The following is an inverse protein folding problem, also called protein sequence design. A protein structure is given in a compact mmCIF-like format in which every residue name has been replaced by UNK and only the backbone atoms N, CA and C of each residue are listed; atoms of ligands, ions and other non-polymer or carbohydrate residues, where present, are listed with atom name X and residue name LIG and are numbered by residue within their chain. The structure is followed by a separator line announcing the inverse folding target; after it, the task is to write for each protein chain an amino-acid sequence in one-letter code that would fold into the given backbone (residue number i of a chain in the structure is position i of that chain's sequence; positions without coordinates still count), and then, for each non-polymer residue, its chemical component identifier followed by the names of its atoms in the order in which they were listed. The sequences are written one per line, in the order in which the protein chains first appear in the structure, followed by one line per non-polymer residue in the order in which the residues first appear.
data_IF_999568032012
#
_entry.id   IF_999568032012
#
_cell.length_a   1.000
_cell.length_b   1.000
_cell.length_c   1.000
_cell.angle_alpha   90.00
_cell.angle_beta   90.00
_cell.angle_gamma   90.00
#
_symmetry.space_group_name_H-M   'P 1'
#
loop_
_entity.id
_entity.type
_entity.pdbx_description
1 polymer ?
#
# COMPACT_ATOMS: atom_id res chain seq x y z
N UNK A 1 24.06 -19.31 20.30
CA UNK A 1 22.96 -20.06 19.59
C UNK A 1 21.58 -19.45 19.16
N UNK A 2 21.27 -19.00 17.82
CA UNK A 2 19.83 -19.23 17.89
C UNK A 2 19.16 -20.01 16.53
N UNK A 3 18.17 -20.10 16.81
CA UNK A 3 17.48 -21.09 15.97
C UNK A 3 17.58 -20.94 14.65
N UNK A 4 17.69 -21.88 13.77
CA UNK A 4 17.89 -21.13 12.33
C UNK A 4 16.24 -21.80 11.62
N UNK A 5 15.56 -20.02 11.22
CA UNK A 5 14.53 -20.45 10.74
C UNK A 5 14.87 -20.96 8.95
N UNK A 6 14.78 -22.14 8.91
CA UNK A 6 14.66 -22.43 7.47
C UNK A 6 13.44 -22.62 6.93
N UNK A 7 12.84 -21.48 6.18
CA UNK A 7 11.74 -21.20 5.54
C UNK A 7 11.67 -21.70 3.97
N UNK A 8 11.80 -23.29 4.18
CA UNK A 8 11.57 -24.38 3.11
C UNK A 8 10.40 -24.47 2.88
N UNK A 9 9.11 -23.68 2.76
CA UNK A 9 7.71 -23.90 2.67
C UNK A 9 7.19 -23.17 1.36
N UNK A 10 6.29 -23.40 0.58
CA UNK A 10 5.16 -22.70 -0.03
C UNK A 10 4.66 -21.48 0.93
N UNK A 11 5.01 -20.26 0.05
CA UNK A 11 4.63 -19.18 0.88
C UNK A 11 2.85 -18.63 -0.03
N UNK A 12 2.32 -18.26 0.56
CA UNK A 12 1.08 -17.51 0.41
C UNK A 12 0.70 -16.12 0.77
N UNK A 13 0.67 -15.36 -1.07
CA UNK A 13 0.57 -13.84 -0.45
C UNK A 13 -1.21 -13.54 -1.31
N UNK A 14 -1.60 -13.04 -0.65
CA UNK A 14 -2.66 -12.59 -0.84
C UNK A 14 -3.00 -10.85 -0.87
N UNK A 15 -3.30 -10.87 -2.32
CA UNK A 15 -2.94 -8.72 -2.79
C UNK A 15 -4.25 -8.55 -4.01
N UNK A 16 -4.11 -7.49 -3.76
CA UNK A 16 -5.63 -6.83 -4.70
C UNK A 16 -5.16 -7.01 -6.40
N UNK A 17 -3.69 -7.24 -6.44
CA UNK A 17 -3.36 -7.39 -7.90
C UNK A 17 -2.40 -8.57 -7.75
N UNK A 18 -2.52 -9.49 -9.09
CA UNK A 18 -1.45 -10.28 -9.40
C UNK A 18 -0.66 -9.46 -10.72
N UNK A 19 -0.27 -8.18 -10.53
CA UNK A 19 0.39 -7.42 -11.88
C UNK A 19 1.52 -8.16 -12.23
N UNK A 20 1.60 -9.73 -13.27
CA UNK A 20 3.08 -9.54 -13.86
C UNK A 20 2.54 -9.95 -15.18
N UNK A 21 3.37 -9.01 -16.18
CA UNK A 21 3.06 -9.15 -17.43
C UNK A 21 4.05 -10.37 -17.64
N UNK A 22 3.30 -11.28 -18.49
CA UNK A 22 4.05 -12.51 -18.95
C UNK A 22 4.67 -12.92 -19.13
N UNK A 23 5.78 -12.01 -19.80
CA UNK A 23 6.93 -11.86 -21.09
C UNK A 23 8.14 -11.75 -20.67
N UNK A 24 8.55 -11.34 -19.75
CA UNK A 24 9.71 -10.60 -18.99
C UNK A 24 10.84 -11.78 -17.93
N UNK A 25 10.48 -12.77 -18.04
CA UNK A 25 11.06 -13.86 -16.66
C UNK A 25 12.50 -14.30 -16.78
N UNK A 26 13.32 -14.25 -17.75
CA UNK A 26 14.62 -14.90 -17.84
C UNK A 26 15.27 -14.80 -16.96
N UNK A 27 15.32 -13.34 -16.03
CA UNK A 27 15.93 -12.68 -15.14
C UNK A 27 15.92 -13.01 -13.60
N UNK A 28 14.65 -13.30 -13.39
CA UNK A 28 13.84 -13.53 -11.93
C UNK A 28 14.38 -15.09 -11.33
N UNK A 29 14.12 -15.21 -10.12
CA UNK A 29 14.56 -16.18 -8.97
C UNK A 29 13.18 -17.32 -9.54
N UNK A 30 12.36 -16.60 -9.39
CA UNK A 30 11.00 -17.59 -9.81
C UNK A 30 10.37 -17.35 -10.93
N UNK A 31 9.29 -18.31 -11.33
CA UNK A 31 9.19 -18.90 -12.80
C UNK A 31 7.38 -18.75 -12.48
N UNK A 32 6.98 -18.74 -13.85
CA UNK A 32 5.45 -19.10 -13.82
C UNK A 32 5.36 -20.20 -13.83
N UNK A 33 4.47 -21.03 -12.85
CA UNK A 33 3.75 -22.11 -13.06
C UNK A 33 2.30 -22.25 -13.35
N UNK A 34 1.94 -21.49 -12.63
CA UNK A 34 0.57 -21.43 -13.37
C UNK A 34 -0.57 -19.81 -13.38
N UNK A 35 -1.52 -19.47 -13.70
CA UNK A 35 -2.15 -18.26 -13.91
C UNK A 35 -3.37 -18.36 -14.19
N UNK A 36 -4.03 -17.84 -13.21
CA UNK A 36 -5.93 -17.84 -13.53
C UNK A 36 -6.11 -16.26 -13.39
N UNK A 37 -5.97 -15.52 -14.13
CA UNK A 37 -6.31 -14.49 -14.68
C UNK A 37 -7.07 -13.67 -13.65
N UNK A 38 -6.84 -12.47 -12.79
CA UNK A 38 -7.72 -12.25 -11.93
C UNK A 38 -7.87 -13.15 -10.26
N UNK A 39 -7.57 -14.06 -10.36
CA UNK A 39 -7.64 -15.23 -9.07
C UNK A 39 -6.59 -15.53 -8.51
N UNK A 40 -5.70 -16.01 -9.26
CA UNK A 40 -4.78 -16.73 -8.73
C UNK A 40 -3.39 -16.66 -9.81
N UNK A 41 -2.17 -16.67 -9.04
CA UNK A 41 -0.71 -16.58 -9.60
C UNK A 41 0.05 -17.62 -8.51
N UNK A 42 0.66 -18.70 -9.34
CA UNK A 42 1.65 -19.83 -9.04
C UNK A 42 2.64 -19.73 -9.62
N UNK A 43 3.91 -19.23 -8.38
CA UNK A 43 5.09 -18.86 -9.22
C UNK A 43 5.96 -20.14 -8.66
N UNK A 44 7.20 -20.47 -9.01
CA UNK A 44 7.88 -21.75 -8.06
C UNK A 44 9.34 -21.35 -8.80
N UNK A 45 10.24 -21.97 -7.55
CA UNK A 45 11.86 -21.27 -7.77
C UNK A 45 12.29 -22.02 -8.33
N UNK A 46 13.31 -21.16 -9.19
CA UNK A 46 14.19 -21.56 -10.30
C UNK A 46 15.79 -21.87 -9.72
N UNK A 47 15.50 -23.46 -9.44
CA UNK A 47 16.65 -24.33 -8.79
C UNK A 47 18.07 -23.89 -9.33
N UNK A 48 18.31 -23.57 -10.81
CA UNK A 48 19.26 -22.85 -11.34
C UNK A 48 19.75 -21.82 -10.99
N UNK A 49 19.32 -20.87 -10.44
CA UNK A 49 19.48 -19.17 -10.58
C UNK A 49 20.47 -18.70 -9.33
N UNK A 50 21.47 -18.29 -10.64
CA UNK A 50 22.53 -18.16 -9.89
C UNK A 50 23.24 -17.21 -9.98
N UNK A 51 22.50 -16.01 -10.96
CA UNK A 51 23.24 -14.87 -11.59
C UNK A 51 22.47 -13.77 -10.90
N UNK A 52 22.51 -14.11 -9.30
CA UNK A 52 21.80 -12.81 -8.38
C UNK A 52 22.95 -11.63 -7.92
N UNK A 53 22.62 -10.77 -8.06
CA UNK A 53 23.19 -9.62 -7.49
C UNK A 53 24.14 -9.98 -6.35
N UNK A 54 25.56 -10.01 -6.76
CA UNK A 54 26.70 -10.21 -6.24
C UNK A 54 26.78 -9.50 -4.20
N UNK A 55 26.11 -8.65 -4.18
CA UNK A 55 25.88 -7.67 -2.69
C UNK A 55 24.91 -8.28 -2.05
N UNK A 56 24.16 -9.27 -2.25
CA UNK A 56 23.19 -10.08 -1.97
C UNK A 56 23.64 -11.16 -0.30
N UNK A 57 23.42 -11.06 0.61
CA UNK A 57 23.20 -12.21 1.47
C UNK A 57 23.32 -13.72 1.06
N UNK A 58 21.92 -13.67 0.28
CA UNK A 58 21.55 -14.63 -0.42
C UNK A 58 22.12 -14.76 -1.78
N UNK A 59 22.72 -16.04 -1.88
CA UNK A 59 23.87 -16.41 -3.40
C UNK A 59 22.84 -17.51 -3.82
N UNK A 60 22.91 -18.00 -5.22
CA UNK A 60 21.63 -19.01 -5.78
C UNK A 60 20.40 -18.99 -5.44
N UNK A 61 19.48 -20.13 -5.19
CA UNK A 61 18.00 -20.43 -5.87
C UNK A 61 17.27 -19.50 -4.70
N UNK A 62 16.60 -19.29 -4.61
CA UNK A 62 15.48 -18.80 -3.65
C UNK A 62 15.48 -19.81 -2.74
N UNK A 63 14.81 -19.34 -1.04
CA UNK A 63 15.01 -19.78 0.09
C UNK A 63 13.46 -20.70 0.05
N UNK A 64 12.70 -20.34 -0.75
CA UNK A 64 10.96 -20.51 -0.87
C UNK A 64 10.74 -21.51 -1.96
N UNK A 65 10.58 -22.58 -1.82
CA UNK A 65 9.82 -23.34 -3.09
C UNK A 65 9.12 -22.76 -4.18
N UNK A 66 7.96 -21.34 -3.68
CA UNK A 66 7.25 -21.03 -4.52
C UNK A 66 6.52 -20.00 -3.52
N UNK A 67 5.75 -19.06 -4.79
CA UNK A 67 4.68 -18.38 -4.14
C UNK A 67 3.32 -18.56 -4.89
N UNK A 68 2.75 -18.52 -4.04
CA UNK A 68 0.88 -18.43 -4.58
C UNK A 68 0.69 -17.33 -4.09
N UNK A 69 0.48 -16.58 -5.45
CA UNK A 69 -0.59 -14.71 -4.98
C UNK A 69 -2.01 -15.54 -5.29
N UNK A 70 -2.76 -14.91 -4.52
CA UNK A 70 -4.38 -15.19 -4.27
C UNK A 70 -4.96 -13.59 -4.67
N UNK A 71 -5.96 -13.14 -5.94
CA UNK A 71 -6.72 -12.10 -6.03
C UNK A 71 -7.67 -11.90 -5.15
N UNK A 72 -8.12 -10.86 -3.97
CA UNK A 72 -8.87 -11.07 -3.31
C UNK A 72 -8.86 -9.35 -3.14
N UNK A 73 -9.90 -8.67 -4.02
CA UNK A 73 -10.47 -7.20 -3.45
C UNK A 73 -10.99 -6.90 -2.33
N UNK A 74 -11.79 -7.92 -1.63
CA UNK A 74 -12.21 -7.73 -0.37
C UNK A 74 -11.35 -7.74 0.93
N UNK A 75 -11.45 -6.61 1.62
CA UNK A 75 -10.07 -6.12 2.52
C UNK A 75 -10.68 -7.20 3.67
N UNK A 76 -11.90 -7.43 4.37
CA UNK A 76 -12.33 -8.86 5.54
C UNK A 76 -11.64 -9.59 4.89
N UNK A 77 -11.43 -10.49 3.60
CA UNK A 77 -11.14 -11.62 3.23
C UNK A 77 -9.93 -11.80 3.61
N UNK A 78 -8.87 -10.70 3.03
CA UNK A 78 -7.72 -10.65 3.27
C UNK A 78 -7.35 -11.10 4.73
N UNK A 79 -8.02 -10.01 5.51
CA UNK A 79 -7.09 -9.81 6.79
C UNK A 79 -7.82 -11.44 7.74
N UNK A 80 -9.00 -11.66 7.36
CA UNK A 80 -9.78 -13.36 7.98
C UNK A 80 -8.79 -13.63 7.34
N UNK A 81 -8.06 -14.23 6.13
CA UNK A 81 -7.19 -15.41 5.75
C UNK A 81 -5.95 -15.55 6.53
N UNK A 82 -5.06 -13.89 6.95
CA UNK A 82 -4.18 -14.00 7.53
C UNK A 82 -4.21 -14.69 8.75
N UNK A 83 -4.95 -13.99 9.58
CA UNK A 83 -5.75 -14.24 11.04
C UNK A 83 -5.85 -16.07 10.97
N UNK A 84 -6.68 -16.42 10.46
CA UNK A 84 -6.46 -17.85 10.17
C UNK A 84 -5.66 -19.01 10.14
N UNK A 85 -4.25 -18.10 9.61
CA UNK A 85 -3.35 -18.51 9.14
C UNK A 85 -3.10 -19.76 7.77
N UNK A 86 -4.00 -19.19 6.80
CA UNK A 86 -4.41 -19.37 5.62
C UNK A 86 -3.23 -18.61 4.15
N UNK A 87 -3.30 -17.48 5.00
CA UNK A 87 -2.46 -16.51 4.65
C UNK A 87 -1.09 -16.15 5.15
N UNK A 88 0.17 -16.51 4.45
CA UNK A 88 1.28 -15.92 5.59
C UNK A 88 1.44 -13.97 5.00
N UNK A 89 0.92 -13.96 3.97
CA UNK A 89 0.73 -12.27 3.86
C UNK A 89 0.35 -11.46 3.10
N UNK A 90 -0.29 -10.45 3.76
CA UNK A 90 -1.18 -9.86 2.47
C UNK A 90 -0.81 -8.42 2.85
N UNK A 91 -1.15 -7.73 1.56
CA UNK A 91 -1.20 -6.31 0.88
C UNK A 91 -2.43 -5.66 1.56
N UNK A 92 -2.46 -4.08 1.82
CA UNK A 92 -3.39 -3.37 2.02
C UNK A 92 -4.00 -3.52 3.05
N UNK A 93 -3.50 -3.60 4.37
CA UNK A 93 -4.39 -3.99 5.45
C UNK A 93 -4.97 -2.40 5.50
N UNK A 94 -6.33 -2.26 5.98
CA UNK A 94 -6.99 -1.34 6.14
C UNK A 94 -6.62 -0.61 7.56
N UNK A 95 -6.26 1.23 7.65
CA UNK A 95 -5.71 1.61 9.02
C UNK A 95 -6.76 1.07 10.30
N UNK A 96 -7.85 0.32 10.13
CA UNK A 96 -8.74 -0.16 11.35
C UNK A 96 -8.84 -1.62 11.71
N UNK A 97 -7.72 -1.99 10.49
CA UNK A 97 -7.70 -3.64 10.95
C UNK A 97 -6.43 -3.70 11.60
N UNK A 98 -5.45 -2.73 11.10
CA UNK A 98 -3.86 -2.86 11.58
C UNK A 98 -3.46 -3.02 13.36
N UNK A 99 -4.75 -2.67 14.09
CA UNK A 99 -4.88 -3.10 15.41
C UNK A 99 -4.96 -4.37 15.85
N UNK A 100 -5.23 -4.97 15.42
CA UNK A 100 -6.05 -6.25 15.06
C UNK A 100 -5.03 -7.48 14.63
N UNK A 101 -4.33 -7.19 13.71
CA UNK A 101 -3.30 -7.19 13.53
C UNK A 101 -1.99 -7.49 14.04
N UNK A 102 -1.92 -6.20 14.78
CA UNK A 102 -0.69 -6.33 15.43
C UNK A 102 -0.90 -6.82 16.64
N UNK A 103 -2.03 -6.34 17.52
CA UNK A 103 -2.43 -7.45 18.66
C UNK A 103 -2.33 -8.61 18.69
N UNK A 104 -2.22 -9.71 17.51
CA UNK A 104 -2.27 -10.91 16.80
C UNK A 104 -0.64 -11.08 16.82
N UNK A 105 -0.12 -10.35 16.82
CA UNK A 105 2.07 -10.25 16.38
C UNK A 105 2.23 -10.60 15.23
N UNK A 106 1.45 -10.09 14.27
CA UNK A 106 1.77 -9.82 12.82
C UNK A 106 2.33 -8.20 12.99
N UNK A 107 3.55 -8.42 11.87
CA UNK A 107 4.54 -7.04 11.85
C UNK A 107 3.59 -6.29 10.39
N UNK A 108 3.54 -5.00 10.79
CA UNK A 108 2.88 -4.40 9.48
C UNK A 108 4.45 -3.52 9.22
N UNK A 109 4.62 -3.69 7.73
CA UNK A 109 5.28 -2.84 6.92
C UNK A 109 4.70 -1.31 6.59
N UNK A 110 4.39 -0.64 7.11
CA UNK A 110 3.80 0.70 6.31
C UNK A 110 4.99 1.51 5.66
N UNK A 111 5.45 1.25 4.56
CA UNK A 111 5.94 1.66 3.74
C UNK A 111 4.95 2.93 3.46
N UNK A 112 5.92 4.39 3.06
CA UNK A 112 4.76 5.64 2.45
C UNK A 112 4.78 5.72 0.77
N UNK A 113 3.75 5.72 0.08
CA UNK A 113 3.56 5.51 -1.42
C UNK A 113 4.28 7.21 -1.61
N UNK A 114 5.32 6.55 -2.20
CA UNK A 114 6.11 7.95 -3.00
C UNK A 114 5.21 8.42 -4.87
N UNK A 115 3.96 8.89 -3.88
CA UNK A 115 3.34 9.59 -4.96
C UNK A 115 2.35 10.61 -5.24
N UNK A 116 0.86 10.75 -5.38
CA UNK A 116 0.10 11.58 -5.12
C UNK A 116 -0.28 11.21 -3.63
N UNK A 117 -0.92 11.93 -3.15
CA UNK A 117 -1.84 12.28 -1.67
C UNK A 117 -2.61 11.82 -1.93
N UNK A 118 -3.51 10.90 -1.12
CA UNK A 118 -4.64 11.09 -0.94
C UNK A 118 -5.29 12.30 -1.36
N UNK A 119 -6.15 12.91 -2.33
CA UNK A 119 -7.03 14.03 -2.31
C UNK A 119 -8.22 14.39 -3.05
N UNK A 120 -9.07 15.18 -1.92
CA UNK A 120 -10.49 15.61 -2.95
C UNK A 120 -10.20 16.37 -3.99
N UNK A 121 -10.41 16.24 -5.37
CA UNK A 121 -10.71 16.75 -6.33
C UNK A 121 -11.78 17.11 -6.77
N UNK A 122 -12.30 18.28 -7.05
CA UNK A 122 -13.27 19.02 -7.47
C UNK A 122 -13.12 19.33 -8.90
N UNK A 123 -14.44 19.19 -9.80
CA UNK A 123 -14.24 19.12 -11.30
C UNK A 123 -14.79 20.72 -11.83
N UNK A 124 -13.85 21.42 -12.20
CA UNK A 124 -14.06 22.89 -12.18
C UNK A 124 -15.43 23.76 -13.09
N UNK A 125 -15.39 22.35 -14.08
CA UNK A 125 -16.94 22.64 -14.80
C UNK A 125 -18.15 22.06 -14.57
N UNK A 126 -18.18 21.32 -13.56
CA UNK A 126 -19.50 21.34 -12.39
C UNK A 126 -19.83 23.00 -11.75
N UNK A 127 -20.89 23.07 -12.52
CA UNK A 127 -21.94 24.26 -11.87
C UNK A 127 -21.80 24.53 -10.63
N UNK A 128 -21.94 23.53 -9.93
CA UNK A 128 -22.26 23.47 -8.63
C UNK A 128 -20.75 23.93 -7.35
N UNK A 129 -19.63 24.26 -8.42
CA UNK A 129 -18.18 23.84 -7.72
C UNK A 129 -17.38 25.16 -8.53
N UNK A 130 -18.13 25.84 -9.13
CA UNK A 130 -17.49 26.03 -10.59
C UNK A 130 -16.51 27.72 -10.04
N UNK A 131 -17.58 28.05 -8.81
CA UNK A 131 -16.85 29.52 -7.80
C UNK A 131 -15.89 29.07 -7.32
N UNK A 132 -14.69 30.00 -7.49
CA UNK A 132 -14.12 29.58 -6.49
C UNK A 132 -13.82 29.78 -5.10
N UNK A 133 -14.49 30.35 -4.47
CA UNK A 133 -14.83 30.67 -2.95
C UNK A 133 -16.07 29.65 -2.65
N UNK A 134 -16.86 28.93 -3.80
CA UNK A 134 -17.18 27.68 -2.69
C UNK A 134 -16.04 26.33 -2.65
N UNK A 135 -15.30 26.52 -3.48
CA UNK A 135 -14.17 25.57 -3.67
C UNK A 135 -13.38 26.13 -2.23
N UNK A 136 -13.09 26.89 -1.71
CA UNK A 136 -11.97 27.49 -0.41
C UNK A 136 -13.32 27.04 0.81
N UNK A 137 -14.66 27.55 0.45
CA UNK A 137 -15.04 26.67 1.55
C UNK A 137 -15.55 25.85 1.87
N UNK A 138 -15.45 25.07 0.72
CA UNK A 138 -15.15 23.57 1.24
C UNK A 138 -14.12 23.25 2.00
N UNK A 139 -12.33 23.78 1.91
CA UNK A 139 -11.24 23.34 1.91
C UNK A 139 -11.88 23.74 3.53
N UNK A 140 -11.99 24.80 3.37
CA UNK A 140 -12.13 25.42 5.61
C UNK A 140 -13.07 24.74 6.08
N UNK A 141 -14.27 23.97 5.40
CA UNK A 141 -15.06 23.03 5.77
C UNK A 141 -14.29 22.20 6.63
N UNK A 142 -13.29 21.50 5.90
CA UNK A 142 -12.94 20.09 5.61
C UNK A 142 -11.68 20.10 7.26
N UNK A 143 -12.15 19.30 8.28
CA UNK A 143 -11.16 19.70 9.10
C UNK A 143 -10.32 18.06 8.48
N UNK A 144 -9.13 17.88 7.99
CA UNK A 144 -8.33 17.27 7.41
C UNK A 144 -7.83 16.44 8.73
N UNK A 145 -6.90 17.60 9.72
CA UNK A 145 -6.10 16.64 10.73
C UNK A 145 -7.28 15.40 11.50
N UNK A 146 -8.29 16.18 11.71
CA UNK A 146 -9.53 15.83 12.49
C UNK A 146 -9.87 13.93 11.84
N UNK A 147 -10.29 14.09 10.11
CA UNK A 147 -10.48 12.73 9.84
C UNK A 147 -8.94 12.03 9.77
N UNK A 148 -7.81 12.45 9.68
CA UNK A 148 -6.76 11.47 9.88
C UNK A 148 -6.41 10.72 11.46
N UNK A 149 -6.92 11.74 12.14
CA UNK A 149 -6.79 11.68 13.97
C UNK A 149 -8.06 10.44 14.18
N UNK A 150 -9.50 10.82 12.99
CA UNK A 150 -10.54 9.37 13.60
C UNK A 150 -10.44 8.05 12.48
N UNK A 151 -10.17 8.46 11.56
CA UNK A 151 -10.26 7.40 10.68
C UNK A 151 -9.08 6.50 10.34
N UNK A 152 -7.85 6.91 10.88
CA UNK A 152 -6.46 6.74 10.18
C UNK A 152 -5.62 6.03 11.39
N UNK A 153 -4.59 4.95 11.14
CA UNK A 153 -3.72 4.87 12.34
C UNK A 153 -2.40 5.50 11.96
N UNK A 154 -1.93 5.50 13.32
CA UNK A 154 -0.20 5.82 13.06
C UNK A 154 0.97 6.21 11.80
N UNK A 155 0.30 5.06 11.35
CA UNK A 155 0.95 5.24 10.17
C UNK A 155 0.55 5.61 8.79
N UNK A 156 -0.55 6.63 9.16
CA UNK A 156 -1.06 7.68 7.44
C UNK A 156 -0.68 8.98 8.62
N UNK A 157 0.10 9.46 8.35
CA UNK A 157 0.39 10.99 8.56
C UNK A 157 -0.48 11.83 7.46
N UNK A 158 -0.72 12.77 8.42
CA UNK A 158 -1.85 14.01 7.85
C UNK A 158 -0.53 14.84 6.01
N UNK A 159 -1.32 14.64 5.11
CA UNK A 159 -0.80 15.20 3.82
C UNK A 159 -0.68 16.67 3.87
N UNK A 160 0.79 17.18 3.44
CA UNK A 160 0.95 18.57 3.50
C UNK A 160 0.87 19.22 2.39
N UNK A 161 0.76 17.92 1.26
CA UNK A 161 0.93 19.18 -0.33
C UNK A 161 -0.03 17.57 -1.35
N UNK A 162 0.01 17.91 -2.13
CA UNK A 162 -0.80 17.25 -3.25
C UNK A 162 0.28 15.89 -3.45
N UNK A 163 1.67 15.99 -3.75
CA UNK A 163 2.56 15.14 -3.96
C UNK A 163 3.11 14.69 -2.53
N UNK A 164 3.51 13.21 -2.28
CA UNK A 164 4.12 12.88 -1.31
C UNK A 164 5.25 13.68 -1.02
N UNK A 165 5.74 13.68 0.35
CA UNK A 165 6.82 14.64 1.38
C UNK A 165 8.53 13.57 0.54
N UNK A 166 7.77 12.17 0.37
CA UNK A 166 8.90 11.31 0.29
C UNK A 166 9.35 10.39 -1.32
N UNK A 167 7.86 11.55 -2.01
CA UNK A 167 8.40 12.02 -3.60
C UNK A 167 9.98 12.67 -4.38
N UNK A 168 10.44 12.22 -4.94
CA UNK A 168 11.79 12.16 -5.42
C UNK A 168 11.96 14.20 -6.26
N UNK A 169 12.10 14.54 -5.69
CA UNK A 169 13.31 15.55 -6.38
C UNK A 169 11.81 17.20 -6.55
N UNK A 170 10.31 16.62 -6.31
CA UNK A 170 9.19 17.87 -6.67
C UNK A 170 8.99 18.63 -5.23
N UNK A 171 9.64 19.21 -5.13
CA UNK A 171 9.20 20.19 -3.99
C UNK A 171 8.67 21.34 -4.68
N UNK A 172 6.92 20.79 -4.38
CA UNK A 172 6.43 22.12 -4.58
C UNK A 172 6.71 23.56 -4.21
N UNK A 173 6.88 24.62 -4.69
CA UNK A 173 6.99 25.83 -4.25
C UNK A 173 6.02 26.90 -3.54
N UNK A 174 4.89 25.80 -3.18
CA UNK A 174 3.60 26.39 -2.85
C UNK A 174 3.90 25.85 -1.52
N UNK A 175 4.62 26.42 -0.72
CA UNK A 175 4.43 26.66 1.12
C UNK A 175 2.42 26.83 1.05
N UNK A 176 1.54 25.69 1.07
CA UNK A 176 0.23 25.95 1.53
C UNK A 176 0.40 25.69 3.08
N UNK A 177 0.81 26.99 3.66
CA UNK A 177 1.40 27.43 4.86
C UNK A 177 0.76 28.73 5.10
N UNK A 178 -0.54 28.38 5.04
CA UNK A 178 -1.79 29.51 6.04
C UNK A 178 -3.23 28.69 6.03
N UNK A 179 -3.58 27.47 4.82
CA UNK A 179 -4.63 27.29 5.38
C UNK A 179 -4.86 26.34 6.80
N UNK A 180 -4.82 27.47 7.85
CA UNK A 180 -5.16 26.10 9.58
C UNK A 180 -6.45 26.02 9.02
N UNK A 181 -7.15 24.91 9.26
CA UNK A 181 -8.30 24.67 9.16
C UNK A 181 -8.88 25.20 10.42
N UNK A 182 -9.77 26.59 10.43
CA UNK A 182 -10.77 26.99 11.09
C UNK A 182 -12.05 26.70 11.10
N UNK A 183 -12.64 25.57 11.67
CA UNK A 183 -14.00 25.14 11.18
C UNK A 183 -15.16 26.39 11.45
N UNK A 184 -14.91 27.68 11.83
CA UNK A 184 -15.74 28.57 12.34
C UNK A 184 -15.75 30.03 11.32
N UNK A 185 -14.81 29.77 10.38
CA UNK A 185 -14.78 30.80 8.87
C UNK A 185 -15.85 30.29 7.81
N UNK A 186 -16.42 29.10 7.49
CA UNK A 186 -17.21 28.48 6.96
C UNK A 186 -18.65 29.26 6.64
N UNK A 187 -19.00 30.43 7.54
CA UNK A 187 -20.48 30.66 7.18
C UNK A 187 -19.90 31.92 7.58
N UNK A 188 -19.59 32.74 6.45
CA UNK A 188 -19.62 34.41 6.41
C UNK A 188 -20.22 34.56 5.07
N UNK A 189 -21.30 35.06 5.31
CA UNK A 189 -22.39 35.81 3.95
C UNK A 189 -22.21 36.07 2.99
#
# INVERSE_FOLDING_TARGET
MAPGWSLSAPCSVISTNSATRAKYYRLRPFVVKDEKPGRELTLVARKDYQWGPKNLAQQGPANLDGITFIVTPEDSVRIGALLAGQADFIRQVQAYDEKQATDQGFRIYAAPTRGVNDSLSFRPDNPLVSDLRVRQALLHATNAKQVVDTLFSANYPQATSAIASTGGRLRQSERQADLRSSPGQAVAR
#
